data_IF_987554491017
#
_entry.id   IF_987554491017
#
_cell.length_a   1.000
_cell.length_b   1.000
_cell.length_c   1.000
_cell.angle_alpha   90.00
_cell.angle_beta   90.00
_cell.angle_gamma   90.00
#
_symmetry.space_group_name_H-M   'P 1'
#
loop_
_entity.id
_entity.type
_entity.pdbx_description
1 polymer ?
#
# COMPACT_ATOMS: atom_id res chain seq x y z
N UNK A 1 -21.42 6.45 -35.98
CA UNK A 1 -22.64 6.39 -34.72
C UNK A 1 -22.45 7.26 -33.66
N UNK A 2 -21.06 7.28 -32.73
CA UNK A 2 -20.44 7.83 -31.88
C UNK A 2 -20.99 9.66 -31.95
N UNK A 3 -20.85 10.14 -33.20
CA UNK A 3 -20.95 11.73 -33.53
C UNK A 3 -22.81 11.54 -33.15
N UNK A 4 -23.71 11.29 -33.36
CA UNK A 4 -25.07 11.43 -33.40
C UNK A 4 -25.81 11.23 -32.11
N UNK A 5 -25.45 10.80 -30.72
CA UNK A 5 -25.83 10.97 -29.17
C UNK A 5 -25.28 12.35 -28.88
N UNK A 6 -24.18 13.03 -29.26
CA UNK A 6 -23.19 14.76 -28.86
C UNK A 6 -24.48 15.31 -28.80
N UNK A 7 -25.27 15.84 -30.12
CA UNK A 7 -26.12 16.29 -30.09
C UNK A 7 -27.47 16.57 -29.38
N UNK A 8 -27.68 15.28 -28.47
CA UNK A 8 -29.05 15.42 -27.71
C UNK A 8 -28.66 15.81 -26.31
N UNK A 9 -27.25 15.84 -26.08
CA UNK A 9 -26.98 16.37 -24.58
C UNK A 9 -26.68 18.12 -25.04
N UNK A 10 -27.44 18.81 -24.41
CA UNK A 10 -27.02 19.78 -24.72
C UNK A 10 -25.87 21.02 -23.96
N UNK A 11 -25.21 21.85 -23.82
CA UNK A 11 -24.42 22.46 -23.53
C UNK A 11 -24.11 22.83 -22.32
N UNK A 12 -25.82 22.68 -21.34
CA UNK A 12 -25.67 23.08 -20.21
C UNK A 12 -25.36 22.31 -19.00
N UNK A 13 -24.31 20.97 -19.12
CA UNK A 13 -24.17 20.32 -18.65
C UNK A 13 -22.55 21.02 -17.68
N UNK A 14 -22.14 21.88 -18.04
CA UNK A 14 -20.90 22.61 -17.74
C UNK A 14 -20.59 23.30 -16.80
N UNK A 15 -21.87 23.74 -15.64
CA UNK A 15 -21.65 25.28 -14.93
C UNK A 15 -22.38 24.02 -13.71
N UNK A 16 -21.72 23.39 -12.48
CA UNK A 16 -21.88 22.85 -11.52
C UNK A 16 -21.55 24.47 -10.31
N UNK A 17 -23.15 25.34 -10.12
CA UNK A 17 -22.98 26.27 -9.04
C UNK A 17 -22.56 25.79 -8.19
N UNK A 18 -22.04 26.60 -6.90
CA UNK A 18 -21.26 26.35 -5.57
C UNK A 18 -23.28 26.41 -4.31
N UNK A 19 -22.62 24.95 -3.47
CA UNK A 19 -23.38 25.33 -2.81
C UNK A 19 -24.67 26.07 -2.38
N UNK A 20 -26.34 25.95 -2.46
CA UNK A 20 -27.76 26.24 -2.19
C UNK A 20 -28.67 25.47 -2.97
N UNK A 21 -29.47 24.43 -1.59
CA UNK A 21 -30.35 23.85 -2.02
C UNK A 21 -31.05 22.97 -3.02
N UNK A 22 -30.93 21.69 -3.08
CA UNK A 22 -30.90 20.54 -3.63
C UNK A 22 -32.69 20.41 -4.07
N UNK A 23 -32.98 21.37 -4.88
CA UNK A 23 -34.63 20.59 -5.38
C UNK A 23 -34.56 19.54 -6.04
N UNK A 24 -34.91 18.60 -5.49
CA UNK A 24 -35.20 17.24 -6.05
C UNK A 24 -36.19 17.27 -7.32
N UNK A 25 -35.73 17.57 -8.17
CA UNK A 25 -36.46 17.86 -9.26
C UNK A 25 -35.94 17.76 -11.17
N UNK A 26 -34.94 16.39 -11.17
CA UNK A 26 -34.99 16.47 -12.34
C UNK A 26 -34.56 14.47 -12.86
N UNK A 27 -35.19 13.96 -12.23
CA UNK A 27 -35.35 12.69 -12.88
C UNK A 27 -36.25 12.99 -13.96
N UNK A 28 -35.98 13.30 -14.90
CA UNK A 28 -37.05 12.86 -16.62
C UNK A 28 -36.84 11.33 -15.95
N UNK A 29 -37.82 10.43 -16.26
CA UNK A 29 -37.97 9.57 -17.07
C UNK A 29 -37.24 8.82 -18.13
N UNK A 30 -36.46 8.30 -18.17
CA UNK A 30 -36.08 8.07 -19.38
C UNK A 30 -37.11 7.48 -20.50
N UNK A 31 -37.21 7.65 -21.83
CA UNK A 31 -38.46 7.32 -22.38
C UNK A 31 -38.36 5.49 -22.20
N UNK A 32 -39.56 5.15 -22.10
CA UNK A 32 -39.31 3.92 -23.23
C UNK A 32 -38.80 2.96 -23.87
N UNK A 33 -38.49 3.40 -24.92
CA UNK A 33 -37.81 3.22 -26.19
C UNK A 33 -36.06 3.73 -25.71
N UNK A 34 -36.00 4.09 -24.99
CA UNK A 34 -34.68 4.34 -25.43
C UNK A 34 -33.73 3.28 -23.54
N UNK A 35 -34.74 2.60 -23.15
CA UNK A 35 -34.18 1.86 -21.96
C UNK A 35 -33.60 0.69 -22.76
N UNK A 36 -34.14 0.04 -23.32
CA UNK A 36 -33.24 -1.03 -24.20
C UNK A 36 -31.53 -0.66 -24.70
N UNK A 37 -31.80 0.63 -25.36
CA UNK A 37 -29.98 1.06 -25.59
C UNK A 37 -29.57 1.57 -24.70
N UNK A 38 -29.83 2.13 -23.83
CA UNK A 38 -28.58 2.57 -23.20
C UNK A 38 -28.56 1.37 -21.50
N UNK A 39 -29.79 0.28 -21.28
CA UNK A 39 -29.05 -0.88 -20.99
C UNK A 39 -28.16 -1.60 -21.92
N UNK A 40 -27.93 -1.96 -23.37
CA UNK A 40 -27.57 -2.40 -24.17
C UNK A 40 -25.69 -1.57 -23.92
N UNK A 41 -26.20 -0.13 -24.01
CA UNK A 41 -24.59 0.26 -23.91
C UNK A 41 -24.09 0.36 -22.46
N UNK A 42 -24.66 0.45 -21.28
CA UNK A 42 -24.17 -0.10 -19.87
C UNK A 42 -23.42 -1.38 -19.68
N UNK A 43 -24.58 -2.35 -21.05
CA UNK A 43 -23.95 -3.99 -20.54
C UNK A 43 -22.34 -3.89 -21.17
N UNK A 44 -22.43 -3.30 -22.56
CA UNK A 44 -21.64 -3.41 -23.41
C UNK A 44 -20.01 -2.77 -22.79
N UNK A 45 -20.34 -1.57 -21.97
CA UNK A 45 -19.56 -0.57 -21.31
C UNK A 45 -18.87 -1.20 -20.20
N UNK A 46 -19.67 -2.42 -19.07
CA UNK A 46 -19.38 -2.84 -18.38
C UNK A 46 -18.66 -4.36 -19.29
N UNK A 47 -18.65 -5.22 -20.31
CA UNK A 47 -18.29 -5.99 -20.64
C UNK A 47 -16.57 -5.57 -20.79
N UNK A 48 -16.59 -4.31 -21.29
CA UNK A 48 -15.15 -3.73 -22.35
C UNK A 48 -14.67 -3.27 -20.61
N UNK A 49 -15.10 -2.90 -19.65
CA UNK A 49 -14.63 -2.50 -18.60
C UNK A 49 -13.69 -4.00 -17.93
N UNK A 50 -14.44 -5.07 -17.90
CA UNK A 50 -14.14 -6.45 -17.67
C UNK A 50 -12.84 -6.55 -18.47
N UNK A 51 -13.31 -6.98 -19.74
CA UNK A 51 -12.08 -7.45 -20.60
C UNK A 51 -10.87 -6.60 -20.41
N UNK A 52 -10.57 -5.12 -19.98
CA UNK A 52 -9.49 -4.91 -20.20
C UNK A 52 -9.07 -4.19 -18.56
N UNK A 53 -9.52 -5.21 -17.68
CA UNK A 53 -9.02 -4.72 -16.11
C UNK A 53 -7.60 -5.74 -16.20
N UNK A 54 -7.02 -4.77 -15.63
CA UNK A 54 -5.16 -5.12 -15.69
C UNK A 54 -5.11 -6.50 -14.82
N UNK A 55 -4.27 -6.52 -14.86
CA UNK A 55 -3.51 -7.74 -13.79
C UNK A 55 -3.49 -7.03 -12.40
N UNK A 56 -3.73 -7.96 -11.27
CA UNK A 56 -3.67 -7.29 -10.00
C UNK A 56 -2.21 -6.57 -9.79
N UNK A 57 -1.66 -5.82 -9.29
CA UNK A 57 -0.38 -5.27 -9.19
C UNK A 57 0.48 -6.50 -8.38
N UNK A 58 1.71 -7.03 -9.01
CA UNK A 58 2.64 -8.26 -8.00
C UNK A 58 1.60 -9.45 -7.24
N UNK A 59 1.51 -10.32 -8.57
CA UNK A 59 1.11 -11.82 -7.87
C UNK A 59 2.49 -12.28 -6.88
N UNK A 60 2.15 -12.67 -5.39
CA UNK A 60 3.08 -13.17 -4.95
C UNK A 60 4.06 -14.38 -5.37
N UNK A 61 5.05 -14.29 -5.29
CA UNK A 61 6.45 -15.32 -5.53
C UNK A 61 5.50 -16.53 -5.41
N UNK A 62 5.61 -17.54 -6.13
CA UNK A 62 5.58 -18.81 -5.90
C UNK A 62 5.92 -19.53 -4.17
N UNK A 63 5.03 -19.45 -3.43
CA UNK A 63 4.99 -19.57 -2.44
C UNK A 63 5.40 -21.25 -1.41
N UNK A 64 6.40 -21.78 -0.74
CA UNK A 64 6.47 -23.27 -0.34
C UNK A 64 5.03 -24.35 -0.11
N UNK A 65 4.02 -23.20 0.10
CA UNK A 65 2.20 -23.91 0.00
C UNK A 65 2.38 -24.22 -1.22
N UNK A 66 2.36 -23.89 -2.09
CA UNK A 66 1.77 -24.44 -3.59
C UNK A 66 2.72 -25.27 -3.93
N UNK A 67 3.83 -25.83 -3.34
CA UNK A 67 4.83 -26.57 -3.87
C UNK A 67 4.05 -27.80 -2.85
N UNK A 68 3.67 -27.66 -1.38
CA UNK A 68 2.94 -28.41 -0.39
C UNK A 68 1.65 -29.03 -1.30
N UNK A 69 0.61 -27.96 -1.35
CA UNK A 69 -0.20 -28.26 -2.34
C UNK A 69 0.39 -29.87 -3.66
N UNK A 70 0.85 -29.27 -4.12
CA UNK A 70 1.07 -29.81 -5.66
C UNK A 70 1.69 -31.74 -5.17
N UNK A 71 2.82 -31.67 -4.20
CA UNK A 71 3.00 -32.80 -3.37
C UNK A 71 1.95 -33.65 -2.79
N UNK A 72 0.87 -32.76 -1.81
CA UNK A 72 -0.17 -33.58 -1.21
C UNK A 72 -0.89 -34.17 -2.83
N UNK A 73 -1.73 -33.46 -3.77
CA UNK A 73 -1.83 -34.20 -4.89
C UNK A 73 -1.88 -34.86 -5.51
N UNK A 74 -0.18 -34.81 -5.85
CA UNK A 74 0.55 -36.29 -6.48
C UNK A 74 0.37 -37.32 -5.50
N UNK A 75 0.83 -37.50 -4.26
CA UNK A 75 0.60 -38.40 -3.77
C UNK A 75 -0.59 -38.66 -3.28
N UNK A 76 -1.21 -38.36 -3.31
CA UNK A 76 -2.67 -38.81 -2.84
C UNK A 76 -3.24 -39.68 -4.42
N UNK A 77 -2.77 -38.63 -5.21
CA UNK A 77 -3.25 -39.64 -7.10
C UNK A 77 -2.50 -40.89 -7.01
N UNK A 78 -1.03 -41.17 -6.06
CA UNK A 78 -0.81 -42.81 -6.26
C UNK A 78 -1.19 -43.42 -5.73
N UNK A 79 -1.52 -42.80 -4.20
CA UNK A 79 -2.22 -43.73 -3.43
C UNK A 79 -3.44 -43.89 -3.69
N UNK A 80 -4.00 -43.09 -4.42
CA UNK A 80 -5.43 -43.56 -5.10
C UNK A 80 -5.69 -44.46 -5.82
N UNK A 81 -4.41 -44.42 -7.09
CA UNK A 81 -4.19 -45.24 -8.45
C UNK A 81 -3.62 -46.42 -8.10
N UNK A 82 -3.17 -46.94 -6.29
CA UNK A 82 -2.47 -48.27 -5.89
C UNK A 82 -3.69 -49.14 -4.93
N UNK A 83 -4.65 -47.68 -4.41
CA UNK A 83 -5.66 -48.81 -3.79
C UNK A 83 -7.15 -49.10 -4.44
N UNK A 84 -6.75 -48.62 -6.15
CA UNK A 84 -8.15 -48.83 -6.76
C UNK A 84 -7.74 -50.06 -7.62
N UNK A 85 -8.12 -50.98 -7.60
CA UNK A 85 -7.67 -52.18 -8.52
C UNK A 85 -9.02 -51.87 -9.76
N UNK A 86 -9.82 -51.09 -9.95
CA UNK A 86 -10.54 -51.06 -11.10
C UNK A 86 -10.18 -49.99 -12.09
N UNK A 87 -9.35 -49.49 -11.76
CA UNK A 87 -8.72 -48.20 -12.89
C UNK A 87 -8.67 -48.91 -14.60
N UNK A 88 -8.95 -48.98 -15.26
CA UNK A 88 -8.69 -48.68 -16.64
C UNK A 88 -7.54 -47.43 -16.84
N UNK A 89 -6.81 -47.70 -17.52
CA UNK A 89 -5.80 -46.67 -17.83
C UNK A 89 -4.78 -46.13 -16.36
N UNK A 90 -4.85 -46.83 -15.28
CA UNK A 90 -4.60 -46.20 -13.93
C UNK A 90 -2.96 -45.59 -14.43
N UNK A 91 -2.06 -45.85 -14.72
CA UNK A 91 -0.81 -45.23 -15.04
C UNK A 91 -1.02 -43.75 -16.14
N UNK A 92 -2.12 -43.60 -16.82
CA UNK A 92 -2.91 -42.38 -17.84
C UNK A 92 -3.16 -41.97 -16.81
N UNK A 93 -4.32 -42.19 -15.73
CA UNK A 93 -4.76 -41.30 -15.05
C UNK A 93 -3.78 -40.72 -13.87
N UNK A 94 -2.95 -41.19 -13.55
CA UNK A 94 -2.01 -40.79 -12.85
C UNK A 94 -0.81 -39.86 -13.47
N UNK A 95 -0.59 -39.97 -15.17
CA UNK A 95 -0.14 -38.98 -15.52
C UNK A 95 -0.98 -37.62 -15.90
N UNK A 96 -1.90 -37.54 -16.25
CA UNK A 96 -2.61 -36.87 -16.17
C UNK A 96 -3.67 -35.53 -14.85
N UNK A 97 -3.13 -36.83 -14.24
CA UNK A 97 -3.77 -35.80 -12.72
C UNK A 97 -2.54 -34.87 -12.24
N UNK A 98 -1.02 -35.73 -12.52
CA UNK A 98 0.75 -34.93 -12.26
C UNK A 98 0.65 -34.01 -13.30
N UNK A 99 0.10 -34.23 -14.32
CA UNK A 99 0.14 -33.01 -15.04
C UNK A 99 -0.71 -31.92 -15.02
N UNK A 100 -1.95 -31.73 -14.40
CA UNK A 100 -2.89 -31.03 -13.74
C UNK A 100 -2.58 -30.28 -12.64
N UNK A 101 -1.13 -31.34 -11.35
CA UNK A 101 -0.97 -30.69 -10.32
C UNK A 101 0.13 -29.72 -10.86
N UNK A 102 0.99 -30.37 -11.54
CA UNK A 102 2.06 -29.23 -12.10
C UNK A 102 1.60 -27.97 -12.66
N UNK A 103 0.32 -27.79 -13.28
CA UNK A 103 -0.24 -26.57 -13.63
C UNK A 103 -0.22 -25.63 -12.59
N UNK A 104 -1.29 -25.96 -11.35
CA UNK A 104 -1.13 -25.16 -10.46
C UNK A 104 0.37 -24.41 -9.46
N UNK A 105 2.00 -25.02 -9.68
CA UNK A 105 2.57 -24.14 -9.64
C UNK A 105 2.80 -22.98 -10.56
N UNK A 106 2.41 -22.34 -12.02
CA UNK A 106 2.67 -21.44 -12.53
C UNK A 106 0.67 -20.82 -12.53
N UNK A 107 0.01 -20.95 -11.78
CA UNK A 107 -1.48 -20.56 -11.51
C UNK A 107 -1.09 -19.13 -11.45
N UNK A 108 -0.09 -18.40 -10.39
CA UNK A 108 -0.31 -17.09 -9.89
C UNK A 108 0.12 -16.20 -11.06
N UNK A 109 1.46 -16.84 -11.85
CA UNK A 109 2.17 -15.95 -12.41
C UNK A 109 1.92 -15.85 -13.69
N UNK A 110 1.31 -17.21 -14.52
CA UNK A 110 0.72 -16.91 -15.75
C UNK A 110 -0.75 -17.94 -15.48
N UNK A 111 -1.87 -17.14 -14.90
CA UNK A 111 -3.41 -17.66 -14.93
C UNK A 111 -3.62 -18.89 -16.24
N UNK A 112 -3.77 -18.23 -17.34
CA UNK A 112 -4.74 -18.41 -18.27
C UNK A 112 -3.77 -19.25 -18.72
N UNK A 113 -2.41 -19.44 -18.51
CA UNK A 113 -1.35 -20.54 -18.98
C UNK A 113 -1.10 -21.89 -18.52
N UNK A 114 -1.71 -21.85 -16.96
CA UNK A 114 -2.14 -22.76 -15.99
C UNK A 114 -3.94 -23.62 -16.15
N UNK A 115 -4.47 -22.38 -16.56
CA UNK A 115 -5.87 -22.95 -16.97
C UNK A 115 -5.62 -24.01 -18.33
N UNK A 116 -4.89 -23.42 -19.22
CA UNK A 116 -4.62 -24.14 -20.71
C UNK A 116 -4.27 -25.17 -20.55
N UNK A 117 -3.22 -25.90 -19.51
CA UNK A 117 -2.38 -26.44 -19.62
C UNK A 117 -3.18 -27.66 -18.99
N UNK A 118 -3.97 -27.42 -17.56
CA UNK A 118 -5.17 -28.00 -17.00
C UNK A 118 -6.09 -28.72 -17.85
N UNK A 119 -6.60 -27.73 -18.00
CA UNK A 119 -7.82 -28.03 -19.06
C UNK A 119 -8.26 -28.80 -19.75
N UNK A 120 -6.56 -28.02 -20.90
CA UNK A 120 -6.10 -29.21 -22.25
C UNK A 120 -5.50 -30.42 -22.00
N UNK A 121 -5.24 -30.73 -20.84
CA UNK A 121 -4.88 -31.68 -20.70
C UNK A 121 -5.66 -32.63 -20.55
N UNK A 122 -7.18 -32.05 -19.65
CA UNK A 122 -8.55 -32.86 -19.25
C UNK A 122 -9.12 -33.14 -20.87
N UNK A 123 -9.06 -31.77 -21.83
CA UNK A 123 -10.03 -32.28 -23.14
C UNK A 123 -8.97 -33.27 -23.54
N UNK A 124 -7.58 -33.59 -24.11
CA UNK A 124 -7.12 -34.38 -24.53
C UNK A 124 -7.25 -35.72 -24.38
N UNK A 125 -7.02 -35.88 -22.65
CA UNK A 125 -7.56 -37.08 -22.38
C UNK A 125 -9.28 -37.75 -22.29
N UNK A 126 -10.25 -36.94 -22.31
CA UNK A 126 -11.36 -37.52 -22.23
C UNK A 126 -11.81 -37.78 -24.31
N UNK A 127 -10.93 -37.04 -25.02
CA UNK A 127 -10.90 -37.47 -26.45
C UNK A 127 -10.47 -38.56 -26.44
N UNK A 128 -8.74 -38.78 -26.05
CA UNK A 128 -8.26 -39.91 -26.04
C UNK A 128 -9.31 -41.38 -25.95
N UNK A 129 -10.39 -40.97 -24.63
CA UNK A 129 -11.51 -42.09 -23.85
C UNK A 129 -12.30 -42.58 -24.67
N UNK A 130 -13.08 -41.47 -25.74
CA UNK A 130 -13.70 -40.73 -26.82
C UNK A 130 -13.28 -41.94 -27.88
N UNK A 131 -12.27 -41.75 -28.46
CA UNK A 131 -11.25 -42.15 -29.38
C UNK A 131 -10.98 -43.64 -29.08
N UNK A 132 -11.13 -44.39 -28.15
CA UNK A 132 -10.70 -45.53 -27.79
C UNK A 132 -11.73 -46.45 -27.32
N UNK A 133 -13.01 -45.67 -27.14
CA UNK A 133 -13.89 -46.45 -26.50
C UNK A 133 -14.09 -47.07 -25.04
N UNK A 134 -13.05 -46.52 -24.63
CA UNK A 134 -12.89 -47.05 -22.86
C UNK A 134 -13.48 -46.55 -21.85
N UNK A 135 -14.24 -47.12 -20.93
CA UNK A 135 -14.83 -46.05 -20.17
C UNK A 135 -14.05 -46.56 -18.78
N UNK A 136 -13.84 -45.40 -18.16
CA UNK A 136 -13.13 -44.93 -16.99
C UNK A 136 -13.17 -44.20 -16.15
N UNK A 137 -13.11 -44.35 -15.01
CA UNK A 137 -13.82 -43.33 -13.56
C UNK A 137 -12.40 -42.65 -13.28
N UNK A 138 -12.80 -41.57 -13.20
CA UNK A 138 -11.82 -40.44 -12.60
C UNK A 138 -11.18 -40.64 -11.19
N UNK A 139 -9.90 -40.19 -10.96
CA UNK A 139 -9.49 -40.41 -10.20
C UNK A 139 -10.10 -38.69 -8.69
N UNK A 140 -10.29 -39.03 -7.56
CA UNK A 140 -10.68 -37.76 -6.99
C UNK A 140 -9.91 -36.81 -7.17
N UNK A 141 -8.49 -36.55 -7.24
CA UNK A 141 -7.44 -35.79 -7.26
C UNK A 141 -7.42 -34.83 -8.20
N UNK A 142 -8.12 -35.38 -9.47
CA UNK A 142 -8.57 -34.71 -10.31
C UNK A 142 -9.01 -33.44 -10.09
N UNK A 143 -10.35 -33.30 -8.53
CA UNK A 143 -10.88 -32.11 -8.39
C UNK A 143 -9.55 -31.13 -7.89
N UNK A 144 -8.55 -31.21 -7.54
CA UNK A 144 -7.58 -30.04 -7.36
C UNK A 144 -7.50 -29.19 -8.94
N UNK A 145 -8.10 -29.58 -10.16
CA UNK A 145 -8.66 -28.37 -11.40
C UNK A 145 -9.35 -27.40 -11.03
N UNK A 146 -10.26 -27.95 -9.76
CA UNK A 146 -11.07 -26.44 -9.14
C UNK A 146 -10.19 -25.14 -8.80
N UNK A 147 -8.65 -25.33 -8.31
CA UNK A 147 -7.98 -24.19 -7.98
C UNK A 147 -7.24 -23.56 -9.50
N UNK A 148 -7.90 -24.02 -10.29
CA UNK A 148 -7.34 -23.14 -11.67
C UNK A 148 -8.21 -22.04 -11.80
N UNK A 149 -9.77 -22.35 -11.91
CA UNK A 149 -10.97 -20.87 -12.19
C UNK A 149 -10.43 -19.94 -11.11
N UNK A 150 -10.58 -20.46 -9.72
CA UNK A 150 -9.94 -19.78 -8.64
C UNK A 150 -8.72 -18.46 -8.68
N UNK A 151 -7.64 -19.29 -9.28
CA UNK A 151 -6.50 -18.71 -9.38
C UNK A 151 -6.96 -17.77 -11.00
N UNK A 152 -7.56 -18.08 -11.80
CA UNK A 152 -7.63 -17.26 -13.15
C UNK A 152 -8.18 -16.28 -12.60
N UNK A 153 -9.05 -15.89 -11.77
CA UNK A 153 -10.17 -14.83 -11.69
C UNK A 153 -9.84 -14.53 -10.84
N UNK A 154 -8.85 -14.52 -9.65
CA UNK A 154 -7.98 -13.80 -8.71
C UNK A 154 -6.95 -13.14 -9.04
N UNK A 155 -6.37 -13.48 -9.88
CA UNK A 155 -4.57 -13.12 -10.55
C UNK A 155 -4.68 -12.56 -12.15
N UNK A 156 -5.57 -13.31 -12.75
CA UNK A 156 -5.62 -12.68 -14.42
C UNK A 156 -6.41 -11.46 -14.72
N UNK A 157 -5.61 -11.30 -15.90
CA UNK A 157 -6.61 -9.96 -16.90
C UNK A 157 -7.73 -10.78 -16.72
N UNK A 158 -8.92 -9.11 -17.10
CA UNK A 158 -10.15 -9.35 -17.29
C UNK A 158 -10.30 -10.80 -18.69
N UNK A 159 -9.14 -9.93 -19.86
CA UNK A 159 -9.38 -10.83 -21.06
C UNK A 159 -9.35 -12.58 -20.74
N UNK A 160 -8.05 -12.47 -20.07
CA UNK A 160 -7.12 -14.24 -19.91
C UNK A 160 -8.70 -14.73 -18.69
N UNK A 161 -9.70 -13.91 -17.90
CA UNK A 161 -10.39 -14.81 -16.82
C UNK A 161 -11.59 -15.24 -18.28
N UNK A 162 -11.93 -14.19 -19.40
CA UNK A 162 -12.98 -14.53 -20.43
C UNK A 162 -12.56 -15.57 -21.01
N UNK A 163 -11.06 -15.08 -21.46
CA UNK A 163 -10.65 -16.98 -22.97
C UNK A 163 -10.83 -18.12 -21.49
N UNK A 164 -10.15 -18.27 -20.41
CA UNK A 164 -9.91 -19.34 -19.80
C UNK A 164 -11.35 -19.90 -19.28
N UNK A 165 -12.27 -18.64 -19.37
CA UNK A 165 -13.79 -19.55 -18.45
C UNK A 165 -14.36 -20.06 -20.20
N UNK A 166 -14.12 -19.54 -20.74
CA UNK A 166 -14.33 -20.19 -22.18
C UNK A 166 -14.08 -21.39 -22.39
N UNK A 167 -12.23 -21.71 -22.30
CA UNK A 167 -12.08 -22.89 -22.08
C UNK A 167 -12.89 -24.31 -21.08
N UNK A 168 -12.81 -23.63 -20.25
CA UNK A 168 -13.54 -24.49 -18.90
C UNK A 168 -14.78 -24.97 -18.89
N UNK A 169 -15.48 -24.15 -19.87
CA UNK A 169 -17.24 -24.35 -20.73
C UNK A 169 -16.78 -25.24 -21.54
N UNK A 170 -16.30 -24.93 -22.39
CA UNK A 170 -15.95 -25.82 -23.52
C UNK A 170 -15.49 -27.21 -22.96
N UNK A 171 -14.72 -27.67 -22.47
CA UNK A 171 -14.40 -29.19 -21.39
C UNK A 171 -15.82 -29.73 -21.40
N UNK A 172 -16.52 -28.62 -20.85
CA UNK A 172 -17.84 -29.72 -20.12
C UNK A 172 -18.46 -30.65 -20.40
N UNK A 173 -18.74 -29.88 -21.99
CA UNK A 173 -19.88 -30.53 -23.22
C UNK A 173 -18.65 -32.12 -23.30
N UNK A 174 -17.67 -32.04 -23.58
CA UNK A 174 -17.07 -33.07 -24.06
C UNK A 174 -16.91 -33.97 -23.11
N UNK A 175 -16.90 -33.93 -21.97
CA UNK A 175 -17.21 -34.68 -21.01
C UNK A 175 -17.81 -35.54 -20.56
N UNK A 176 -18.97 -34.68 -21.06
CA UNK A 176 -20.10 -35.64 -20.71
C UNK A 176 -20.66 -36.50 -22.07
N UNK A 177 -19.92 -36.15 -23.30
CA UNK A 177 -19.46 -37.05 -24.81
C UNK A 177 -19.13 -38.01 -23.72
N UNK A 178 -17.79 -37.88 -23.01
CA UNK A 178 -17.05 -39.04 -23.15
C UNK A 178 -17.71 -40.32 -21.80
N UNK A 179 -18.29 -39.42 -21.04
CA UNK A 179 -19.11 -40.25 -19.52
C UNK A 179 -20.53 -39.21 -19.19
N UNK A 180 -21.65 -40.04 -20.10
CA UNK A 180 -22.67 -39.27 -19.94
C UNK A 180 -23.20 -39.47 -18.27
N UNK A 181 -23.54 -38.20 -18.37
CA UNK A 181 -23.58 -37.84 -16.87
C UNK A 181 -25.47 -37.53 -16.94
N UNK A 182 -26.08 -37.82 -15.49
CA UNK A 182 -27.23 -37.08 -15.38
C UNK A 182 -27.46 -35.57 -15.28
N UNK A 183 -28.67 -34.53 -15.47
CA UNK A 183 -28.34 -33.92 -15.73
C UNK A 183 -28.27 -33.17 -14.58
N UNK A 184 -28.53 -33.43 -13.68
CA UNK A 184 -27.92 -33.15 -12.16
C UNK A 184 -26.68 -32.83 -12.02
N UNK A 185 -25.45 -33.82 -12.53
CA UNK A 185 -24.42 -34.28 -12.26
C UNK A 185 -23.90 -32.88 -13.08
N UNK A 186 -23.93 -32.61 -14.16
CA UNK A 186 -23.92 -31.97 -15.07
C UNK A 186 -23.76 -29.88 -14.75
N UNK A 187 -25.04 -30.19 -14.07
CA UNK A 187 -25.16 -28.73 -13.12
C UNK A 187 -24.21 -28.37 -12.58
N UNK A 188 -24.55 -29.38 -11.50
CA UNK A 188 -23.24 -29.79 -10.12
C UNK A 188 -21.77 -29.33 -10.69
N UNK A 189 -20.98 -30.07 -11.85
CA UNK A 189 -20.10 -29.75 -12.46
C UNK A 189 -20.12 -27.63 -12.64
N UNK A 190 -20.91 -27.96 -13.41
CA UNK A 190 -20.54 -26.08 -13.74
C UNK A 190 -21.02 -25.60 -12.77
N UNK A 191 -21.44 -25.73 -12.02
CA UNK A 191 -21.77 -24.99 -10.42
C UNK A 191 -20.31 -25.18 -9.70
N UNK A 192 -19.87 -26.05 -9.64
CA UNK A 192 -18.72 -26.13 -9.13
C UNK A 192 -17.39 -25.67 -9.49
N UNK A 193 -17.38 -24.91 -10.76
CA UNK A 193 -16.51 -24.38 -11.86
C UNK A 193 -16.74 -23.14 -11.08
N UNK A 194 -17.67 -22.92 -11.57
CA UNK A 194 -18.55 -21.03 -11.42
C UNK A 194 -18.63 -20.45 -10.22
N UNK A 195 -18.47 -21.42 -8.88
CA UNK A 195 -18.31 -20.57 -7.48
C UNK A 195 -16.81 -21.15 -7.09
N UNK A 196 -16.18 -21.73 -8.00
CA UNK A 196 -14.74 -21.24 -7.53
C UNK A 196 -14.22 -20.03 -8.48
N UNK A 197 -14.70 -20.05 -9.73
CA UNK A 197 -14.10 -18.53 -10.47
C UNK A 197 -14.82 -17.34 -9.48
N UNK A 198 -16.22 -17.51 -9.07
CA UNK A 198 -16.78 -16.54 -7.78
C UNK A 198 -16.16 -16.23 -6.75
N UNK A 199 -15.40 -17.10 -6.14
CA UNK A 199 -14.46 -17.03 -4.74
C UNK A 199 -13.32 -16.90 -5.53
N UNK A 200 -13.03 -16.58 -6.51
CA UNK A 200 -11.32 -15.92 -6.79
C UNK A 200 -12.08 -14.45 -7.41
N UNK A 201 -12.59 -14.18 -8.11
CA UNK A 201 -13.43 -13.00 -8.15
C UNK A 201 -13.90 -12.17 -7.22
N UNK A 202 -14.21 -12.71 -5.88
CA UNK A 202 -14.77 -12.11 -4.51
C UNK A 202 -13.48 -11.49 -3.90
N UNK A 203 -12.74 -12.76 -3.79
CA UNK A 203 -11.57 -12.41 -2.67
C UNK A 203 -10.98 -11.28 -3.75
N UNK A 204 -10.52 -11.28 -4.97
CA UNK A 204 -9.71 -10.16 -5.64
C UNK A 204 -10.67 -8.76 -5.26
N UNK A 205 -12.07 -8.87 -5.54
CA UNK A 205 -12.52 -7.68 -5.25
C UNK A 205 -12.48 -7.05 -3.89
N UNK A 206 -13.03 -7.97 -2.97
CA UNK A 206 -12.43 -7.43 -1.29
C UNK A 206 -10.94 -6.88 -0.99
N UNK A 207 -10.19 -7.69 -1.93
CA UNK A 207 -8.61 -6.91 -1.99
C UNK A 207 -8.37 -5.24 -2.37
N UNK A 208 -8.92 -5.34 -3.63
CA UNK A 208 -9.31 -3.92 -4.26
C UNK A 208 -9.82 -3.05 -3.37
N UNK A 209 -11.19 -3.32 -3.06
CA UNK A 209 -11.68 -2.16 -2.00
C UNK A 209 -10.91 -1.82 -1.01
N UNK A 210 -10.36 -2.72 -0.25
CA UNK A 210 -9.72 -2.49 1.07
C UNK A 210 -8.73 -1.75 0.53
N UNK A 211 -7.95 -1.75 -0.83
CA UNK A 211 -6.73 -0.76 -1.05
C UNK A 211 -7.50 0.42 -1.06
N UNK A 212 -8.51 0.43 -1.49
CA UNK A 212 -9.26 1.62 -2.05
C UNK A 212 -9.58 2.92 -0.98
N UNK A 213 -10.19 2.00 0.11
CA UNK A 213 -10.65 2.28 1.48
C UNK A 213 -9.91 2.99 2.49
N UNK A 214 -8.53 1.89 2.14
CA UNK A 214 -7.28 2.99 3.03
C UNK A 214 -6.74 4.08 2.21
N UNK A 215 -6.66 4.32 0.80
CA UNK A 215 -6.16 5.64 -0.08
C UNK A 215 -7.24 6.39 0.17
N UNK A 216 -8.82 5.97 0.25
CA UNK A 216 -9.99 6.89 0.65
C UNK A 216 -10.03 7.97 2.21
N UNK A 217 -9.20 6.78 3.03
CA UNK A 217 -9.38 7.05 4.39
C UNK A 217 -8.20 8.03 4.38
N UNK A 218 -7.19 7.69 4.18
CA UNK A 218 -6.32 8.46 3.88
C UNK A 218 -6.09 10.13 3.03
N UNK A 219 -6.84 10.23 2.09
CA UNK A 219 -7.05 11.68 1.43
C UNK A 219 -8.20 12.34 2.09
N UNK A 220 -9.65 11.75 3.23
CA UNK A 220 -10.00 12.56 3.98
C UNK A 220 -9.42 13.02 5.38
N UNK A 221 -8.49 12.39 5.80
CA UNK A 221 -7.42 12.78 7.11
C UNK A 221 -6.76 13.99 6.52
N UNK A 222 -6.31 13.70 5.48
CA UNK A 222 -5.78 15.12 4.57
C UNK A 222 -6.61 16.41 4.44
N UNK A 223 -7.78 15.84 4.15
CA UNK A 223 -8.97 17.33 4.00
C UNK A 223 -8.86 18.16 5.41
N UNK A 224 -9.37 16.84 6.33
CA UNK A 224 -10.15 17.39 7.42
C UNK A 224 -8.55 18.06 8.48
N UNK A 225 -7.46 17.73 8.06
CA UNK A 225 -6.26 18.56 8.79
C UNK A 225 -6.01 19.81 8.11
N UNK A 226 -6.27 20.01 6.57
CA UNK A 226 -6.45 21.31 5.87
C UNK A 226 -7.53 22.13 6.74
N UNK A 227 -8.72 21.28 6.66
CA UNK A 227 -9.71 22.47 7.33
C UNK A 227 -9.45 23.01 8.38
N UNK A 228 -9.28 22.11 9.31
CA UNK A 228 -8.63 22.35 10.70
C UNK A 228 -7.25 23.39 10.69
N UNK A 229 -6.37 23.27 9.76
CA UNK A 229 -4.96 24.46 9.71
C UNK A 229 -5.97 25.77 9.57
N UNK A 230 -6.97 25.48 8.34
CA UNK A 230 -7.38 26.27 8.18
C UNK A 230 -8.32 27.53 8.98
N UNK A 231 -9.04 26.88 9.61
CA UNK A 231 -9.83 27.41 10.65
C UNK A 231 -9.15 27.57 11.98
N UNK A 232 -8.06 26.87 12.08
CA UNK A 232 -7.06 27.82 13.44
C UNK A 232 -6.12 28.47 12.71
N UNK A 233 -5.53 28.98 11.70
CA UNK A 233 -4.61 29.74 11.17
C UNK A 233 -6.14 31.41 10.78
N UNK A 234 -7.31 31.55 10.32
CA UNK A 234 -7.94 32.25 10.21
C UNK A 234 -8.76 32.68 11.59
N UNK A 235 -8.92 32.25 12.79
CA UNK A 235 -8.96 32.67 14.20
C UNK A 235 -7.42 33.31 15.10
N UNK A 236 -6.12 32.84 14.56
CA UNK A 236 -5.34 33.55 14.94
C UNK A 236 -5.05 34.64 14.14
N UNK A 237 -5.98 34.85 12.79
CA UNK A 237 -5.13 35.89 12.23
C UNK A 237 -6.06 37.11 12.53
N UNK A 238 -7.72 36.62 12.70
CA UNK A 238 -8.76 37.38 13.01
C UNK A 238 -8.54 38.07 14.93
N UNK A 239 -7.55 36.96 15.43
CA UNK A 239 -7.34 37.61 16.83
C UNK A 239 -6.34 38.83 16.59
N UNK A 240 -4.87 38.64 15.79
CA UNK A 240 -3.67 39.43 15.82
C UNK A 240 -4.60 40.65 15.33
N UNK A 241 -5.68 40.91 14.29
CA UNK A 241 -6.12 42.13 13.17
C UNK A 241 -6.97 42.76 14.26
N UNK A 242 -7.31 42.22 15.12
CA UNK A 242 -8.40 43.05 16.72
C UNK A 242 -7.38 43.48 17.79
N UNK A 243 -6.10 42.54 17.52
CA UNK A 243 -5.26 43.26 18.72
C UNK A 243 -3.99 44.37 17.97
N UNK A 244 -4.05 44.74 16.90
CA UNK A 244 -3.54 45.38 15.72
C UNK A 244 -4.43 46.69 16.09
N UNK A 245 -5.93 46.80 15.81
CA UNK A 245 -6.25 47.63 15.79
C UNK A 245 -6.69 48.50 17.62
N UNK A 246 -6.68 47.48 18.33
CA UNK A 246 -6.35 48.27 19.60
C UNK A 246 -5.73 48.68 19.91
N UNK A 247 -3.72 48.41 19.70
CA UNK A 247 -2.49 48.95 19.83
C UNK A 247 -2.77 50.09 18.88
N UNK A 248 -3.33 50.34 17.57
CA UNK A 248 -3.31 51.72 16.65
C UNK A 248 -4.44 52.75 18.05
N UNK A 249 -5.42 51.90 18.08
CA UNK A 249 -6.36 52.95 19.76
C UNK A 249 -5.53 53.78 20.42
N UNK A 250 -4.79 52.60 20.80
CA UNK A 250 -3.81 53.34 22.31
C UNK A 250 -2.79 54.60 22.09
N UNK A 251 -1.99 54.09 20.61
CA UNK A 251 -0.69 54.66 19.87
C UNK A 251 -0.59 56.57 20.87
N UNK A 252 -1.64 56.86 20.70
CA UNK A 252 -1.86 58.53 20.75
C UNK A 252 -2.22 58.77 22.19
N UNK A 253 -2.47 58.07 23.05
CA UNK A 253 -3.22 58.55 24.53
C UNK A 253 -1.80 57.59 25.40
N UNK A 254 -1.53 56.30 25.39
CA UNK A 254 -0.81 55.65 25.80
C UNK A 254 0.72 54.62 25.38
N UNK A 255 1.40 55.37 24.89
CA UNK A 255 2.32 54.74 24.47
C UNK A 255 3.32 53.27 24.27
N UNK A 256 3.28 53.19 26.11
CA UNK A 256 3.34 51.98 26.61
C UNK A 256 2.52 51.06 26.52
N UNK A 257 1.24 51.21 26.95
CA UNK A 257 0.15 50.06 26.23
C UNK A 257 0.43 49.89 25.04
N UNK A 258 0.67 50.85 24.29
CA UNK A 258 0.78 50.39 22.43
C UNK A 258 1.54 49.48 22.23
N UNK A 259 2.79 49.51 23.16
CA UNK A 259 3.98 48.49 22.86
C UNK A 259 4.03 47.17 23.63
N UNK A 260 2.97 46.83 24.44
CA UNK A 260 2.61 45.90 25.09
C UNK A 260 1.91 45.15 24.50
N UNK A 261 1.42 45.84 23.81
CA UNK A 261 0.17 45.38 22.40
C UNK A 261 1.14 44.32 21.07
N UNK A 262 1.76 45.16 21.16
CA UNK A 262 2.76 44.76 20.06
C UNK A 262 3.47 43.60 19.92
N UNK A 263 4.16 43.53 21.26
CA UNK A 263 4.97 42.50 21.93
C UNK A 263 3.81 41.34 22.22
N UNK A 264 2.68 41.34 22.41
CA UNK A 264 1.72 40.16 22.60
C UNK A 264 1.34 40.14 20.66
N UNK A 265 0.92 40.80 19.82
CA UNK A 265 1.04 40.27 18.47
C UNK A 265 1.89 40.02 17.69
N UNK A 266 3.61 39.73 18.53
CA UNK A 266 4.71 39.20 17.99
C UNK A 266 4.70 37.71 18.52
N UNK A 267 4.58 37.61 19.76
CA UNK A 267 4.19 36.38 20.54
C UNK A 267 3.13 35.72 19.95
N UNK A 268 2.29 36.21 19.72
CA UNK A 268 1.05 35.48 18.95
C UNK A 268 1.60 34.82 17.80
N UNK A 269 2.29 35.99 16.86
CA UNK A 269 2.53 34.71 15.52
C UNK A 269 3.88 34.30 14.96
N UNK A 270 4.55 34.30 16.32
CA UNK A 270 5.55 33.37 15.97
C UNK A 270 5.26 32.47 16.81
N UNK A 271 4.04 31.81 17.97
CA UNK A 271 3.74 30.68 18.29
C UNK A 271 3.07 29.66 16.77
N UNK A 272 1.82 30.72 16.59
CA UNK A 272 1.16 30.12 15.34
C UNK A 272 2.10 29.82 14.34
N UNK A 273 3.17 30.53 13.62
CA UNK A 273 4.70 29.93 12.86
C UNK A 273 4.93 28.92 13.45
N UNK A 274 4.86 28.87 14.58
CA UNK A 274 5.22 27.19 14.82
C UNK A 274 4.58 25.77 14.97
N UNK A 275 3.03 26.49 15.38
CA UNK A 275 2.01 25.25 14.94
C UNK A 275 1.61 24.93 13.57
N UNK A 276 1.92 26.08 12.92
CA UNK A 276 1.61 25.87 11.58
C UNK A 276 2.81 24.93 10.88
N UNK A 277 4.37 25.03 11.11
CA UNK A 277 5.24 24.37 10.30
C UNK A 277 5.59 23.08 11.04
N UNK A 278 4.46 22.82 12.46
CA UNK A 278 4.58 21.58 12.83
C UNK A 278 3.77 20.63 11.95
N UNK A 279 2.11 21.31 11.94
CA UNK A 279 1.60 20.76 11.26
C UNK A 279 1.87 19.98 9.69
N UNK A 280 2.32 21.33 9.07
CA UNK A 280 2.86 21.30 7.75
C UNK A 280 4.30 19.95 7.75
N UNK A 281 5.02 19.66 8.56
CA UNK A 281 5.99 18.44 8.81
C UNK A 281 5.08 17.39 9.16
N UNK A 282 4.22 16.82 9.63
CA UNK A 282 3.29 15.74 9.77
C UNK A 282 2.60 15.41 8.40
N UNK A 283 2.18 16.56 7.63
CA UNK A 283 1.45 16.37 6.19
C UNK A 283 2.72 15.81 4.96
N UNK A 284 3.56 16.30 5.27
CA UNK A 284 5.13 16.15 4.11
C UNK A 284 6.03 14.88 4.26
N UNK A 285 6.51 14.83 5.60
CA UNK A 285 6.60 13.21 5.97
C UNK A 285 5.73 12.28 6.06
N UNK A 286 4.75 12.06 5.48
CA UNK A 286 3.79 10.98 4.70
C UNK A 286 3.66 10.90 3.29
N UNK A 287 4.49 12.18 2.61
CA UNK A 287 4.02 11.85 0.87
C UNK A 287 5.75 11.41 0.67
N UNK A 288 6.85 11.83 1.28
CA UNK A 288 8.16 11.52 1.03
C UNK A 288 8.80 10.06 1.05
N UNK A 289 7.95 9.21 2.10
CA UNK A 289 8.09 8.28 2.21
C UNK A 289 7.63 6.96 1.08
N UNK A 290 6.71 7.55 0.49
CA UNK A 290 5.78 6.47 -0.82
C UNK A 290 6.47 6.75 -2.21
N UNK A 291 7.72 7.50 -2.51
CA UNK A 291 8.56 7.56 -3.41
C UNK A 291 9.69 7.18 -4.02
N UNK A 292 10.62 7.60 -3.14
CA UNK A 292 12.03 6.89 -3.13
C UNK A 292 12.07 6.19 -1.90
N UNK A 293 13.44 5.40 -2.44
CA UNK A 293 13.96 4.31 -1.44
C UNK A 293 14.04 5.17 0.09
N UNK A 294 13.73 4.46 1.27
CA UNK A 294 14.27 5.10 2.46
C UNK A 294 15.77 5.45 2.10
N UNK A 295 16.00 6.85 2.68
CA UNK A 295 17.20 6.90 2.97
C UNK A 295 17.81 6.05 4.02
N UNK A 296 19.27 5.91 4.23
CA UNK A 296 19.59 4.97 4.47
C UNK A 296 20.98 5.51 5.40
N UNK A 297 22.08 4.44 5.75
CA UNK A 297 23.61 5.00 6.30
C UNK A 297 24.07 5.94 5.58
N UNK A 298 24.00 5.39 4.38
CA UNK A 298 25.00 6.31 3.05
C UNK A 298 24.18 7.58 2.98
N UNK A 299 23.17 7.94 3.43
CA UNK A 299 22.65 9.31 3.34
C UNK A 299 22.68 10.27 4.34
N UNK A 300 23.42 9.60 5.38
CA UNK A 300 23.63 10.52 6.73
C UNK A 300 24.73 11.50 6.11
N UNK A 301 25.98 10.89 5.16
CA UNK A 301 27.11 11.72 4.73
C UNK A 301 26.63 13.27 4.43
N UNK A 302 25.21 12.75 3.72
CA UNK A 302 24.54 14.04 2.92
C UNK A 302 24.25 15.18 3.18
N UNK A 303 23.93 14.63 4.99
CA UNK A 303 23.75 15.94 6.15
C UNK A 303 24.58 16.96 6.12
N UNK A 304 26.18 16.92 6.14
CA UNK A 304 26.88 17.56 6.06
C UNK A 304 27.17 18.53 5.17
N UNK A 305 26.25 18.47 3.57
CA UNK A 305 26.67 19.52 2.69
C UNK A 305 25.02 19.95 2.68
N UNK A 306 24.42 20.39 2.98
CA UNK A 306 22.81 21.13 2.98
C UNK A 306 22.65 22.61 3.50
N UNK A 307 24.07 22.79 4.54
CA UNK A 307 23.25 23.63 5.56
C UNK A 307 23.81 25.33 5.14
N UNK A 308 23.53 26.23 4.84
CA UNK A 308 24.07 27.73 4.99
C UNK A 308 24.69 28.17 5.76
N UNK A 309 24.59 29.25 5.81
CA UNK A 309 25.57 29.90 6.85
C UNK A 309 25.25 29.58 8.69
N UNK A 310 25.24 28.42 8.91
CA UNK A 310 25.36 27.85 9.96
C UNK A 310 26.50 27.09 10.49
N UNK A 311 26.31 26.21 11.91
CA UNK A 311 27.63 25.46 12.50
C UNK A 311 27.98 24.74 11.29
N UNK A 312 29.49 23.88 11.16
CA UNK A 312 29.19 23.05 10.34
C UNK A 312 29.15 21.91 10.81
N UNK A 313 28.28 20.99 9.91
CA UNK A 313 28.24 19.78 10.36
C UNK A 313 29.44 18.40 9.64
N UNK A 314 30.05 17.72 10.68
CA UNK A 314 31.07 16.84 10.55
C UNK A 314 30.63 15.57 10.69
N UNK A 315 30.44 14.73 9.59
CA UNK A 315 29.99 13.08 9.45
C UNK A 315 31.02 11.97 9.13
N UNK A 316 30.84 11.15 10.70
CA UNK A 316 32.54 10.42 10.55
C UNK A 316 31.10 9.17 10.85
N UNK A 317 31.94 8.39 9.69
CA UNK A 317 31.50 6.79 9.50
C UNK A 317 32.65 5.51 10.05
N UNK A 318 32.47 4.68 10.79
CA UNK A 318 33.37 3.73 10.78
C UNK A 318 33.06 2.51 11.68
N UNK A 319 33.37 1.47 10.89
CA UNK A 319 33.10 -0.50 10.78
C UNK A 319 32.45 -0.53 9.69
N UNK A 320 32.17 -2.00 9.77
CA UNK A 320 31.51 -2.65 8.37
C UNK A 320 29.84 -2.28 8.50
N UNK A 321 29.48 -1.71 7.32
CA UNK A 321 27.92 -1.69 7.29
C UNK A 321 27.09 -2.58 6.88
N UNK A 322 27.84 -3.68 6.20
CA UNK A 322 27.23 -4.56 4.83
C UNK A 322 26.38 -5.44 5.46
N UNK A 323 25.87 -5.66 6.91
CA UNK A 323 24.60 -6.76 7.32
C UNK A 323 23.91 -5.64 8.10
N UNK A 324 24.05 -4.39 7.95
CA UNK A 324 23.25 -3.48 8.43
C UNK A 324 21.87 -4.24 7.76
N UNK A 325 20.69 -3.58 8.80
CA UNK A 325 18.65 -3.99 8.34
C UNK A 325 18.61 -2.54 7.17
N UNK A 326 18.13 -2.65 6.36
CA UNK A 326 17.64 -1.72 5.41
C UNK A 326 16.40 -0.40 6.95
N UNK A 327 15.90 -1.37 7.55
CA UNK A 327 15.20 -0.65 8.89
C UNK A 327 15.61 0.11 9.21
N UNK A 328 17.25 -0.22 9.94
CA UNK A 328 18.06 -0.07 10.76
C UNK A 328 18.80 1.30 10.49
N UNK A 329 19.06 1.16 9.27
CA UNK A 329 19.93 2.22 8.40
C UNK A 329 19.24 3.84 8.28
N UNK A 330 17.74 3.25 7.76
CA UNK A 330 16.60 4.59 8.07
C UNK A 330 16.47 5.33 9.07
N UNK A 331 16.08 4.52 10.54
CA UNK A 331 16.14 4.47 11.93
C UNK A 331 17.51 5.77 12.16
N UNK A 332 18.30 5.28 11.76
CA UNK A 332 19.54 6.08 12.29
C UNK A 332 19.92 7.10 11.33
N UNK A 333 19.52 7.41 10.14
CA UNK A 333 19.28 8.17 9.47
C UNK A 333 18.32 9.44 9.89
N UNK A 334 17.06 9.16 10.20
CA UNK A 334 15.96 9.76 10.62
C UNK A 334 16.14 10.71 12.26
N UNK A 335 17.44 9.74 13.33
CA UNK A 335 17.85 10.38 14.28
C UNK A 335 18.69 11.38 14.49
N UNK A 336 19.59 10.73 13.23
CA UNK A 336 20.64 11.85 12.94
C UNK A 336 20.33 13.16 12.31
N UNK A 337 19.08 13.18 11.17
CA UNK A 337 18.64 14.36 10.68
C UNK A 337 17.54 15.26 11.57
N UNK A 338 16.96 14.81 12.78
CA UNK A 338 16.11 15.32 13.03
C UNK A 338 17.42 15.64 15.20
N UNK A 339 18.24 15.10 15.38
CA UNK A 339 18.92 15.06 16.21
C UNK A 339 20.36 16.90 15.62
N UNK A 340 20.60 16.50 14.32
CA UNK A 340 21.32 17.51 13.41
C UNK A 340 20.39 19.02 13.64
N UNK A 341 19.02 18.87 13.06
CA UNK A 341 18.11 19.96 13.36
C UNK A 341 17.92 20.60 14.12
N UNK A 342 17.91 19.93 15.40
CA UNK A 342 18.15 20.29 16.86
C UNK A 342 19.23 21.24 17.23
N UNK A 343 20.06 20.54 17.24
CA UNK A 343 21.59 21.49 17.23
C UNK A 343 21.26 22.55 16.42
N UNK A 344 20.87 22.62 15.36
CA UNK A 344 20.94 23.91 14.34
C UNK A 344 20.14 25.12 14.88
N UNK A 345 18.54 24.64 15.61
CA UNK A 345 17.91 25.26 16.11
C UNK A 345 17.94 25.77 17.61
N UNK A 346 18.46 25.00 18.44
CA UNK A 346 18.87 25.04 19.85
C UNK A 346 20.18 25.48 20.47
N UNK A 347 21.28 25.44 19.62
CA UNK A 347 22.55 25.17 20.17
C UNK A 347 22.76 26.45 20.11
N UNK A 348 23.44 27.50 21.09
CA UNK A 348 23.43 28.76 21.06
C UNK A 348 25.03 28.69 20.87
N UNK A 349 25.16 29.78 19.91
CA UNK A 349 26.91 29.86 19.74
C UNK A 349 27.61 28.32 19.28
N UNK A 350 27.04 27.44 18.75
CA UNK A 350 27.74 26.12 18.23
C UNK A 350 28.40 26.73 17.02
N UNK A 351 29.90 26.26 16.64
CA UNK A 351 30.02 26.15 15.88
C UNK A 351 30.56 24.78 14.71
N UNK A 352 30.51 24.15 15.66
CA UNK A 352 30.54 22.84 14.88
C UNK A 352 29.04 21.47 15.49
N UNK A 353 29.04 20.65 14.93
CA UNK A 353 28.14 19.23 14.65
C UNK A 353 28.73 18.43 14.60
N UNK A 354 28.90 16.71 15.03
CA UNK A 354 29.45 16.28 14.94
C UNK A 354 28.76 15.04 14.76
N UNK A 355 28.59 14.31 13.87
CA UNK A 355 27.82 12.95 13.94
C UNK A 355 29.05 11.82 13.50
N UNK A 356 28.62 10.83 14.26
CA UNK A 356 29.50 9.69 14.59
C UNK A 356 28.69 8.68 14.36
N UNK A 357 29.02 7.49 13.72
CA UNK A 357 28.15 6.05 13.63
C UNK A 357 29.56 4.60 13.63
N UNK A 358 29.36 4.28 14.88
CA UNK A 358 30.35 2.93 14.76
C UNK A 358 29.70 2.06 14.72
N UNK A 359 30.44 1.09 14.14
CA UNK A 359 30.10 -0.55 14.54
C UNK A 359 30.65 -1.07 15.56
N UNK A 360 29.35 -1.57 16.37
CA UNK A 360 30.16 -2.30 17.99
C UNK A 360 29.80 -3.49 17.61
N UNK A 361 29.81 -4.19 16.41
CA UNK A 361 29.87 -5.71 16.71
C UNK A 361 28.29 -5.80 16.02
N UNK A 362 27.58 -6.58 17.17
CA UNK A 362 26.01 -6.74 16.76
C UNK A 362 25.70 -5.86 16.93
N UNK A 363 25.87 -4.55 17.42
CA UNK A 363 25.30 -3.65 17.23
C UNK A 363 25.63 -1.90 16.87
N UNK A 364 25.22 -1.10 16.31
CA UNK A 364 25.11 -0.10 15.94
C UNK A 364 24.92 1.39 16.73
N UNK A 365 25.90 2.23 16.89
CA UNK A 365 26.26 3.29 17.59
C UNK A 365 25.90 4.67 16.84
N UNK A 366 25.09 5.38 17.14
CA UNK A 366 24.93 6.68 16.28
C UNK A 366 25.19 7.65 17.64
N UNK A 367 25.86 8.70 17.45
CA UNK A 367 26.53 9.91 18.38
C UNK A 367 26.34 10.87 17.55
N UNK A 368 25.03 11.91 18.15
CA UNK A 368 25.08 13.13 17.70
C UNK A 368 25.99 14.33 19.11
N UNK A 369 26.26 15.02 18.44
CA UNK A 369 26.76 16.10 19.30
C UNK A 369 27.39 17.67 18.71
N UNK A 370 26.84 18.51 18.88
CA UNK A 370 27.78 19.93 19.34
C UNK A 370 28.14 20.75 19.88
N UNK A 371 28.73 21.92 20.13
CA UNK A 371 29.50 22.46 20.47
C UNK A 371 29.14 23.55 21.23
N UNK A 372 28.12 23.76 21.34
CA UNK A 372 27.30 24.89 22.07
C UNK A 372 26.88 25.41 23.06
N UNK A 373 26.70 26.04 23.64
CA UNK A 373 26.14 26.28 24.90
C UNK A 373 24.62 25.73 25.42
N UNK A 374 24.34 25.12 26.22
CA UNK A 374 22.98 24.94 26.68
C UNK A 374 22.83 26.30 27.28
N UNK A 375 20.92 26.41 26.76
CA UNK A 375 20.43 27.64 27.31
C UNK A 375 20.35 27.77 28.44
N UNK A 376 19.76 27.94 29.88
CA UNK A 376 19.46 28.00 30.91
C UNK A 376 17.73 27.53 31.32
N UNK A 377 17.07 27.28 29.82
CA UNK A 377 15.88 26.58 29.73
C UNK A 377 16.10 25.23 29.64
N UNK A 378 17.38 24.84 28.62
CA UNK A 378 17.40 23.02 28.80
C UNK A 378 17.01 22.31 30.08
N UNK A 379 15.80 22.49 30.64
CA UNK A 379 15.38 21.45 31.94
C UNK A 379 14.18 20.87 31.09
N UNK A 380 14.17 19.69 30.69
CA UNK A 380 13.67 18.66 30.45
C UNK A 380 11.84 19.02 29.29
N UNK A 381 12.40 19.97 28.34
CA UNK A 381 11.23 20.33 27.48
C UNK A 381 11.08 18.56 26.70
N UNK A 382 10.17 17.72 27.13
CA UNK A 382 9.80 16.34 26.43
C UNK A 382 9.08 16.91 24.71
N UNK A 383 10.10 17.57 24.22
CA UNK A 383 9.48 18.08 22.71
C UNK A 383 9.29 16.54 21.75
N UNK A 384 8.46 16.76 21.16
CA UNK A 384 7.68 15.21 20.34
C UNK A 384 8.97 15.19 19.42
N UNK A 385 10.37 15.69 19.36
CA UNK A 385 11.48 15.28 18.46
C UNK A 385 12.01 13.94 19.30
N UNK A 386 12.44 14.22 20.41
CA UNK A 386 12.96 13.27 21.35
C UNK A 386 11.80 12.22 22.02
N UNK A 387 10.64 12.08 21.85
CA UNK A 387 10.19 11.19 22.26
C UNK A 387 9.57 10.24 20.85
N UNK A 388 9.89 10.73 19.68
CA UNK A 388 9.69 10.52 18.66
C UNK A 388 11.23 9.61 17.98
N UNK A 389 12.08 10.12 18.20
CA UNK A 389 13.55 9.54 17.99
C UNK A 389 13.59 8.07 19.35
N UNK A 390 13.14 8.15 20.36
CA UNK A 390 13.22 7.27 21.57
C UNK A 390 11.95 5.82 20.92
N UNK A 391 10.95 6.44 20.44
CA UNK A 391 10.06 5.18 19.90
C UNK A 391 10.62 4.33 18.96
N UNK A 392 10.86 5.16 17.83
CA UNK A 392 11.55 4.54 16.89
C UNK A 392 12.56 3.65 16.83
N UNK A 393 13.66 3.77 18.18
CA UNK A 393 14.95 2.99 18.66
C UNK A 393 14.48 1.75 19.26
N UNK A 394 13.16 2.12 20.45
CA UNK A 394 12.80 1.14 20.89
C UNK A 394 11.86 0.40 19.94
N UNK A 395 10.89 0.42 18.83
CA UNK A 395 10.59 -0.35 17.72
C UNK A 395 11.48 -1.62 17.29
N UNK A 396 12.86 -1.18 17.44
CA UNK A 396 14.01 -1.86 16.60
C UNK A 396 14.42 -2.39 17.37
N UNK A 397 14.10 -2.39 18.72
CA UNK A 397 14.96 -3.31 19.85
C UNK A 397 16.09 -2.24 21.03
N UNK A 398 15.96 -1.07 20.36
CA UNK A 398 17.39 -0.03 20.54
C UNK A 398 16.96 0.86 21.70
N UNK A 399 17.84 1.79 21.49
CA UNK A 399 17.78 2.85 22.70
C UNK A 399 18.29 4.20 22.32
N UNK A 400 17.72 5.74 22.87
CA UNK A 400 17.91 6.38 22.49
C UNK A 400 18.11 7.14 23.91
N UNK A 401 19.49 7.62 24.15
CA UNK A 401 19.82 8.66 25.41
C UNK A 401 20.22 10.28 25.16
N UNK A 402 19.52 11.14 25.30
CA UNK A 402 20.42 12.66 25.26
C UNK A 402 20.21 13.63 26.07
N UNK A 403 21.03 14.31 26.36
CA UNK A 403 21.51 15.20 27.53
C UNK A 403 22.86 15.71 27.20
N UNK A 404 23.33 16.73 28.37
CA UNK A 404 24.52 17.37 28.23
C UNK A 404 25.90 16.76 27.99
N UNK A 405 26.38 16.96 27.21
CA UNK A 405 27.67 16.72 26.73
C UNK A 405 28.65 16.85 27.66
N UNK A 406 30.12 15.65 27.49
CA UNK A 406 30.97 15.43 28.58
C UNK A 406 31.36 17.51 28.38
N UNK A 407 31.67 17.23 30.15
CA UNK A 407 32.50 18.50 30.84
C UNK A 407 31.39 19.92 30.77
N UNK A 408 29.77 19.61 30.38
CA UNK A 408 28.61 20.38 30.43
C UNK A 408 28.44 21.44 29.56
N UNK A 409 29.29 21.23 28.42
CA UNK A 409 29.18 22.41 26.79
C UNK A 409 28.79 21.01 25.98
N UNK A 410 27.38 21.93 25.40
CA UNK A 410 27.04 21.18 24.48
C UNK A 410 25.91 20.04 24.45
N UNK A 411 24.95 20.14 23.38
CA UNK A 411 23.93 18.29 23.51
C UNK A 411 24.55 17.50 23.02
N UNK A 412 24.11 16.23 23.48
CA UNK A 412 24.72 14.89 23.06
C UNK A 412 23.51 13.96 22.69
N UNK A 413 23.27 13.36 21.69
CA UNK A 413 22.05 12.66 21.03
C UNK A 413 23.17 11.38 20.91
N UNK A 414 22.65 9.90 21.67
CA UNK A 414 23.14 8.76 21.80
C UNK A 414 22.44 7.64 21.34
N UNK A 415 22.42 6.85 20.23
CA UNK A 415 21.59 6.02 20.23
C UNK A 415 21.83 4.93 19.72
N UNK A 416 21.95 3.45 20.43
CA UNK A 416 22.16 2.25 19.98
C UNK A 416 20.98 1.54 19.29
N UNK A 417 21.25 0.46 18.23
CA UNK A 417 20.21 -0.09 17.86
C UNK A 417 20.98 -1.33 16.95
N UNK A 418 20.37 -2.45 17.33
CA UNK A 418 21.11 -3.88 16.97
C UNK A 418 20.67 -3.86 15.25
N UNK A 419 22.12 -4.67 14.41
CA UNK A 419 22.47 -4.45 13.30
C UNK A 419 20.88 -5.32 12.28
N UNK A 420 20.69 -6.16 13.06
CA UNK A 420 19.53 -7.17 12.48
C UNK A 420 18.54 -6.46 13.57
N UNK A 421 17.44 -6.66 12.52
CA UNK A 421 16.08 -5.88 13.05
C UNK A 421 15.45 -7.33 13.10
N UNK A 422 14.67 -7.93 14.05
CA UNK A 422 13.69 -9.36 14.35
C UNK A 422 12.73 -9.34 13.71
#
# INVERSE_FOLDING_TARGET
MAGRLRAYIGPEARLLPAAGTVRTSFFRPISPRVRPLYALCVVRDGLRALWNEPRPPQPPAPVWRDRALVAVVVSWSVVETLLREDLAWGPVMLTVTTLIALSLLWRRAHPLGAVAAGFGTLIAFDVARILAAVDTTGLLSIAAVLVLPYSLFRWGAGREAAVGLGLILAWLPITHVAEPQSAGEMFAGYGFFLSSAAWGAAIRFHATVRVRDVEQAKLRQRSELARELHDSVGHHVSAIAVQAQAGRALAASDTDRALAVLATIEEAASRTLEEMRAMVGILRDGNEAELAPPPGLADIERLAHGLGEGPRVDVHLSGDFAELSPSVGAALYRIAQESVTNGLRHARHATRITVRVADEGDEVRLTVRDDGEAGAGARTSSGHGLAGMSERATLLGGTVRAGRGPGERGWTVDAVLPKGAR
#
